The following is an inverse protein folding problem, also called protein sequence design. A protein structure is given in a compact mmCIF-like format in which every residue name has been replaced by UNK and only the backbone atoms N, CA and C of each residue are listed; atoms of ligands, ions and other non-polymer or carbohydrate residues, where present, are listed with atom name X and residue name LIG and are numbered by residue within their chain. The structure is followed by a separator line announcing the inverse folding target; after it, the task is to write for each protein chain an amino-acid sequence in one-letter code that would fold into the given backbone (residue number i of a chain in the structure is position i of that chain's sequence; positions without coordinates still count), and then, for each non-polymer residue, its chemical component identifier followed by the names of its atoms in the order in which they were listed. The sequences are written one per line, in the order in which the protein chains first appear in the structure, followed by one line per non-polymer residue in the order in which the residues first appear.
data_IF_989492277654
#
_entry.id   IF_989492277654
#
_cell.length_a   1.000
_cell.length_b   1.000
_cell.length_c   1.000
_cell.angle_alpha   90.00
_cell.angle_beta   90.00
_cell.angle_gamma   90.00
#
_symmetry.space_group_name_H-M   'P 1'
#
loop_
_entity.id
_entity.type
_entity.pdbx_description
1 polymer ?
#
# COMPACT_ATOMS: atom_id res chain seq x y z
N UNK A 1 17.55 -25.09 -70.69
CA UNK A 1 17.16 -25.68 -69.28
C UNK A 1 17.18 -24.93 -68.64
N UNK A 2 15.48 -24.65 -68.43
CA UNK A 2 14.80 -23.56 -67.31
C UNK A 2 14.88 -23.84 -66.11
N UNK A 3 15.62 -23.60 -65.02
CA UNK A 3 15.61 -22.98 -63.41
C UNK A 3 14.34 -22.84 -62.59
N UNK A 4 13.32 -23.40 -62.75
CA UNK A 4 11.80 -23.41 -62.28
C UNK A 4 12.72 -23.16 -60.79
N UNK A 5 12.50 -21.90 -60.23
CA UNK A 5 12.52 -21.37 -59.17
C UNK A 5 11.15 -21.69 -57.69
N UNK A 6 11.30 -22.26 -57.21
CA UNK A 6 10.15 -22.48 -56.32
C UNK A 6 9.66 -21.53 -55.53
N UNK A 7 8.38 -20.96 -55.42
CA UNK A 7 7.54 -20.04 -54.92
C UNK A 7 6.89 -20.14 -53.47
N UNK A 8 7.46 -21.98 -53.04
CA UNK A 8 6.87 -22.43 -51.98
C UNK A 8 7.61 -21.73 -50.71
N UNK A 9 8.86 -21.30 -50.57
CA UNK A 9 9.59 -21.26 -49.29
C UNK A 9 9.19 -19.22 -48.76
N UNK A 10 8.69 -18.94 -49.79
CA UNK A 10 8.73 -17.51 -49.52
C UNK A 10 7.13 -17.02 -48.71
N UNK A 11 6.22 -18.50 -49.28
CA UNK A 11 4.91 -17.75 -49.02
C UNK A 11 4.32 -18.30 -47.35
N UNK A 12 5.27 -19.71 -46.89
CA UNK A 12 5.47 -20.04 -45.36
C UNK A 12 6.42 -19.37 -44.34
N UNK A 13 7.41 -18.44 -44.88
CA UNK A 13 7.90 -17.58 -43.94
C UNK A 13 7.00 -16.50 -43.48
N UNK A 14 6.24 -15.58 -44.78
CA UNK A 14 5.18 -14.94 -44.46
C UNK A 14 4.18 -15.04 -43.50
N UNK A 15 3.79 -16.44 -43.36
CA UNK A 15 2.81 -17.03 -42.72
C UNK A 15 2.76 -17.33 -41.35
N UNK A 16 4.28 -18.00 -40.89
CA UNK A 16 5.20 -17.75 -39.73
C UNK A 16 5.03 -16.80 -38.83
N UNK A 17 5.35 -15.64 -39.64
CA UNK A 17 5.54 -14.05 -39.11
C UNK A 17 4.27 -13.34 -38.94
N UNK A 18 3.24 -13.97 -39.52
CA UNK A 18 2.19 -13.22 -39.60
C UNK A 18 1.50 -13.81 -37.93
N UNK A 19 1.86 -15.16 -37.76
CA UNK A 19 1.08 -16.00 -36.93
C UNK A 19 2.13 -15.68 -35.34
N UNK A 20 3.29 -15.41 -35.77
CA UNK A 20 4.20 -14.74 -34.39
C UNK A 20 3.61 -14.00 -34.14
N UNK A 21 3.34 -12.75 -34.85
CA UNK A 21 3.05 -11.68 -34.31
C UNK A 21 1.61 -11.38 -33.73
N UNK A 22 0.79 -12.31 -34.03
CA UNK A 22 -0.25 -12.53 -33.28
C UNK A 22 0.12 -13.09 -32.16
N UNK A 23 0.63 -14.42 -31.67
CA UNK A 23 1.15 -14.79 -30.59
C UNK A 23 1.43 -13.66 -29.17
N UNK A 24 2.69 -13.15 -30.05
CA UNK A 24 3.35 -11.70 -29.30
C UNK A 24 1.93 -10.79 -28.73
N UNK A 25 1.25 -10.47 -29.65
CA UNK A 25 0.49 -9.41 -29.19
C UNK A 25 -0.04 -10.04 -27.91
N UNK A 26 -1.07 -10.98 -27.94
CA UNK A 26 -1.56 -11.82 -27.04
C UNK A 26 -0.56 -12.06 -25.82
N UNK A 27 0.29 -12.61 -26.00
CA UNK A 27 1.10 -12.87 -24.56
C UNK A 27 1.33 -11.25 -24.03
N UNK A 28 1.71 -10.15 -24.63
CA UNK A 28 1.65 -8.55 -24.11
C UNK A 28 0.04 -8.72 -23.30
N UNK A 29 -1.04 -8.43 -23.84
CA UNK A 29 -2.16 -8.51 -23.62
C UNK A 29 -3.09 -8.75 -22.51
N UNK A 30 -2.93 -10.33 -22.44
CA UNK A 30 -2.97 -11.13 -21.56
C UNK A 30 -3.04 -11.07 -20.34
N UNK A 31 -1.96 -10.83 -19.64
CA UNK A 31 -0.95 -10.22 -18.42
C UNK A 31 -1.11 -9.34 -17.80
N UNK A 32 -1.57 -7.86 -18.79
CA UNK A 32 -2.65 -7.05 -18.58
C UNK A 32 -3.70 -7.28 -17.92
N UNK A 33 -4.31 -7.66 -19.07
CA UNK A 33 -6.22 -7.62 -18.82
C UNK A 33 -6.33 -8.54 -17.19
N UNK A 34 -5.67 -9.83 -17.28
CA UNK A 34 -5.29 -10.29 -15.59
C UNK A 34 -5.20 -9.58 -14.63
N UNK A 35 -3.63 -8.59 -14.60
CA UNK A 35 -3.87 -7.75 -13.64
C UNK A 35 -4.96 -6.41 -13.37
N UNK A 36 -6.06 -5.92 -14.37
CA UNK A 36 -6.67 -5.47 -14.47
C UNK A 36 -8.12 -5.88 -13.49
N UNK A 37 -8.32 -7.28 -14.03
CA UNK A 37 -9.01 -8.25 -13.05
C UNK A 37 -8.40 -8.54 -11.64
N UNK A 38 -7.13 -8.57 -11.14
CA UNK A 38 -7.20 -8.78 -10.09
C UNK A 38 -6.95 -7.34 -8.91
N UNK A 39 -6.78 -6.41 -10.06
CA UNK A 39 -6.79 -4.70 -9.50
C UNK A 39 -7.89 -4.51 -8.97
N UNK A 40 -9.09 -4.61 -9.88
CA UNK A 40 -10.81 -4.02 -9.71
C UNK A 40 -11.51 -4.99 -8.64
N UNK A 41 -11.15 -6.49 -8.98
CA UNK A 41 -11.81 -7.20 -7.66
C UNK A 41 -10.96 -7.59 -6.45
N UNK A 42 -9.85 -7.02 -6.12
CA UNK A 42 -9.15 -6.56 -5.22
C UNK A 42 -8.98 -8.44 -4.65
N UNK A 43 -8.49 -9.22 -5.58
CA UNK A 43 -8.15 -10.51 -5.66
C UNK A 43 -6.63 -10.51 -4.99
N UNK A 44 -6.13 -9.50 -4.95
CA UNK A 44 -4.26 -9.38 -4.06
C UNK A 44 -4.26 -10.18 -3.05
N UNK A 45 -5.03 -11.13 -3.14
CA UNK A 45 -4.35 -11.83 -1.45
C UNK A 45 -2.86 -12.13 -1.10
N UNK A 46 -2.46 -11.60 -0.06
CA UNK A 46 -1.24 -12.13 -0.12
C UNK A 46 0.33 -11.67 -0.32
N UNK A 47 1.31 -12.27 -0.10
CA UNK A 47 2.40 -12.03 -0.36
C UNK A 47 2.63 -12.97 -1.86
N UNK A 48 3.13 -12.43 -3.28
CA UNK A 48 3.82 -11.36 -3.70
C UNK A 48 2.69 -10.40 -4.32
N UNK A 49 1.50 -10.56 -4.34
CA UNK A 49 0.40 -10.14 -5.05
C UNK A 49 0.23 -8.56 -4.51
N UNK A 50 -0.06 -8.29 -3.53
CA UNK A 50 -0.16 -7.12 -2.47
C UNK A 50 1.27 -6.14 -3.01
N UNK A 51 2.52 -6.88 -2.56
CA UNK A 51 3.31 -5.47 -3.44
C UNK A 51 3.85 -5.15 -4.80
N UNK A 52 3.56 -6.18 -5.60
CA UNK A 52 3.44 -6.61 -6.83
C UNK A 52 2.14 -5.20 -7.35
N UNK A 53 0.86 -5.13 -6.48
CA UNK A 53 -0.15 -3.88 -6.79
C UNK A 53 0.74 -2.53 -6.55
N UNK A 54 2.01 -2.27 -6.35
CA UNK A 54 2.17 -0.77 -6.45
C UNK A 54 2.96 -0.55 -7.69
N UNK A 55 3.06 -1.67 -8.56
CA UNK A 55 3.22 -1.20 -10.00
C UNK A 55 1.85 -1.17 -11.27
N UNK A 56 0.98 -0.88 -10.59
CA UNK A 56 -0.62 -1.08 -11.12
C UNK A 56 -0.56 0.69 -12.21
N UNK A 57 0.55 1.61 -11.91
CA UNK A 57 0.33 2.74 -12.93
C UNK A 57 1.38 2.65 -14.21
N UNK A 58 2.59 1.82 -13.42
CA UNK A 58 3.44 0.96 -15.24
C UNK A 58 2.61 0.02 -16.18
N UNK A 59 1.49 -0.73 -15.11
CA UNK A 59 1.00 -1.32 -16.00
C UNK A 59 -0.28 -0.67 -16.76
N UNK A 60 -0.73 0.55 -16.22
CA UNK A 60 -1.50 1.52 -17.07
C UNK A 60 -0.89 2.24 -18.12
N UNK A 61 0.42 2.02 -18.19
CA UNK A 61 1.32 2.50 -19.49
C UNK A 61 1.17 1.72 -20.07
N UNK A 62 2.07 0.06 -19.80
CA UNK A 62 2.01 -1.10 -20.88
C UNK A 62 0.79 -0.86 -21.46
N UNK A 63 -0.56 -0.53 -20.51
CA UNK A 63 -1.44 -1.17 -21.56
C UNK A 63 -1.93 -0.05 -23.02
N UNK A 64 -1.66 1.17 -22.75
CA UNK A 64 -1.43 2.06 -23.82
C UNK A 64 -0.26 1.68 -24.63
N UNK A 65 0.92 1.21 -24.26
CA UNK A 65 1.16 0.95 -25.20
C UNK A 65 1.39 -0.17 -26.31
N UNK A 66 0.48 -1.21 -25.61
CA UNK A 66 0.04 -2.22 -25.75
C UNK A 66 -1.58 -2.01 -26.95
N UNK A 67 -1.85 -0.99 -26.63
CA UNK A 67 -3.37 -0.59 -27.44
C UNK A 67 -2.13 0.22 -28.59
N UNK A 68 -1.85 0.82 -28.51
CA UNK A 68 -0.69 1.70 -29.66
C UNK A 68 -0.49 0.41 -30.55
N UNK A 69 0.31 -0.71 -29.85
CA UNK A 69 0.76 -1.34 -30.92
C UNK A 69 -0.24 -2.59 -31.85
N UNK A 70 -1.18 -3.15 -30.76
CA UNK A 70 -2.41 -3.85 -31.76
C UNK A 70 -3.25 -3.07 -32.65
N UNK A 71 -3.24 -1.59 -32.14
CA UNK A 71 -3.86 -0.97 -33.67
C UNK A 71 -3.03 -0.78 -34.82
N UNK A 72 -1.96 -0.16 -34.76
CA UNK A 72 -1.20 -0.58 -35.67
C UNK A 72 -0.82 -1.50 -36.54
N UNK A 73 -1.00 -2.78 -36.02
CA UNK A 73 -0.94 -3.93 -36.26
C UNK A 73 -2.28 -4.96 -36.57
N UNK A 74 -3.34 -4.00 -36.74
CA UNK A 74 -4.72 -4.18 -36.96
C UNK A 74 -5.13 -5.27 -36.68
N UNK A 75 -4.84 -5.73 -35.42
CA UNK A 75 -5.36 -6.66 -34.35
C UNK A 75 -6.27 -6.22 -33.31
N UNK A 76 -7.78 -5.66 -33.95
CA UNK A 76 -8.51 -5.05 -33.04
C UNK A 76 -9.24 -5.79 -31.97
N UNK A 77 -9.54 -6.66 -32.20
CA UNK A 77 -9.64 -7.81 -30.79
C UNK A 77 -8.98 -7.27 -29.44
N UNK A 78 -6.86 -7.45 -29.95
CA UNK A 78 -6.17 -7.34 -29.06
C UNK A 78 -5.73 -5.27 -28.11
N UNK A 79 -6.60 -4.94 -29.06
CA UNK A 79 -6.75 -2.76 -29.29
C UNK A 79 -7.62 -2.72 -28.09
N UNK A 80 -9.21 -3.65 -28.47
CA UNK A 80 -10.01 -3.24 -27.45
C UNK A 80 -9.68 -3.77 -26.16
N UNK A 81 -8.96 -4.77 -25.90
CA UNK A 81 -9.11 -5.49 -24.73
C UNK A 81 -7.84 -4.57 -23.64
N UNK A 82 -7.06 -4.26 -24.77
CA UNK A 82 -6.04 -3.13 -23.90
C UNK A 82 -6.48 -1.86 -24.08
N UNK A 83 -6.92 -1.50 -24.73
CA UNK A 83 -7.86 0.35 -24.49
C UNK A 83 -8.46 0.07 -22.95
N UNK A 84 -9.44 -0.91 -22.91
CA UNK A 84 -10.43 -1.63 -22.01
C UNK A 84 -9.87 -1.13 -20.35
N UNK A 85 -8.71 -2.41 -20.38
CA UNK A 85 -7.98 -2.65 -19.05
C UNK A 85 -7.03 -1.28 -18.99
N UNK A 86 -6.77 -0.44 -19.64
CA UNK A 86 -5.55 0.93 -19.82
C UNK A 86 -6.77 1.92 -18.87
N UNK A 87 -8.06 1.93 -19.59
CA UNK A 87 -8.83 2.90 -18.93
C UNK A 87 -9.38 2.49 -17.68
N UNK A 88 -9.48 1.40 -17.58
CA UNK A 88 -10.04 0.76 -15.82
C UNK A 88 -8.63 0.93 -14.98
N UNK A 89 -7.44 0.74 -15.68
CA UNK A 89 -6.16 0.80 -14.74
C UNK A 89 -6.06 2.93 -14.46
N UNK A 90 -6.10 3.41 -15.50
CA UNK A 90 -5.81 4.92 -15.61
C UNK A 90 -7.29 5.24 -14.33
N UNK A 91 -8.48 4.81 -14.58
CA UNK A 91 -9.37 5.35 -13.69
C UNK A 91 -8.87 4.90 -12.24
N UNK A 92 -8.10 3.88 -11.54
CA UNK A 92 -7.79 3.41 -10.75
C UNK A 92 -6.76 4.46 -10.06
N UNK A 93 -5.96 4.73 -10.74
CA UNK A 93 -4.58 5.54 -10.69
C UNK A 93 -4.87 7.20 -10.77
N UNK A 94 -5.41 8.10 -11.74
CA UNK A 94 -5.53 9.41 -11.84
C UNK A 94 -6.25 9.85 -10.88
N UNK A 95 -7.09 9.17 -9.74
CA UNK A 95 -7.81 10.20 -8.73
C UNK A 95 -6.96 10.11 -7.59
N UNK A 96 -5.74 9.34 -7.66
CA UNK A 96 -4.69 9.70 -6.42
C UNK A 96 -3.17 10.22 -6.98
N UNK A 97 -3.29 10.70 -7.94
CA UNK A 97 -2.21 11.42 -8.90
C UNK A 97 -2.88 13.07 -8.52
N UNK A 98 -3.83 13.25 -9.58
CA UNK A 98 -4.64 14.50 -9.50
C UNK A 98 -5.38 14.98 -8.13
N UNK A 99 -4.63 15.10 -7.06
CA UNK A 99 -5.06 14.89 -5.99
C UNK A 99 -6.64 15.56 -5.97
N UNK A 100 -7.79 15.45 -5.45
CA UNK A 100 -8.55 16.37 -5.43
C UNK A 100 -8.46 17.58 -4.22
N UNK A 101 -8.01 18.92 -5.49
CA UNK A 101 -8.22 20.40 -4.20
C UNK A 101 -9.58 20.11 -4.00
N UNK A 102 -9.67 19.57 -2.45
CA UNK A 102 -11.21 19.81 -1.87
C UNK A 102 -11.34 21.22 -2.13
N UNK A 103 -12.06 22.01 -2.41
CA UNK A 103 -13.10 23.15 -2.66
C UNK A 103 -12.74 23.29 -1.09
N UNK A 104 -11.91 24.35 -0.86
CA UNK A 104 -11.87 25.07 0.87
C UNK A 104 -13.46 25.55 0.88
N UNK A 105 -14.17 24.36 1.64
CA UNK A 105 -15.56 24.66 1.54
C UNK A 105 -15.75 26.00 2.57
N UNK A 106 -15.70 26.93 1.70
CA UNK A 106 -15.87 28.41 2.38
C UNK A 106 -16.77 28.76 3.25
N UNK A 107 -16.41 28.79 4.63
CA UNK A 107 -16.64 28.86 5.82
C UNK A 107 -16.67 27.75 6.95
N UNK A 108 -15.97 26.92 6.57
CA UNK A 108 -15.22 25.28 7.56
C UNK A 108 -13.91 25.46 7.71
N UNK A 109 -14.24 25.35 9.03
CA UNK A 109 -12.67 25.01 9.79
C UNK A 109 -12.06 23.97 8.97
N UNK A 110 -10.84 24.06 8.89
CA UNK A 110 -9.96 22.68 8.25
C UNK A 110 -9.31 22.50 9.50
N UNK A 111 -8.84 20.89 9.37
CA UNK A 111 -7.45 20.44 10.41
C UNK A 111 -6.90 19.95 9.87
N UNK A 112 -5.31 20.56 10.01
CA UNK A 112 -3.88 20.35 9.43
C UNK A 112 -3.76 18.64 10.07
N UNK A 113 -3.44 17.76 8.95
CA UNK A 113 -2.98 16.64 9.73
C UNK A 113 -1.42 16.40 9.51
N UNK A 114 -0.81 16.11 10.00
CA UNK A 114 0.73 15.71 9.56
C UNK A 114 0.74 14.36 10.06
N UNK A 115 1.01 12.98 8.95
CA UNK A 115 1.22 11.92 9.37
C UNK A 115 2.36 11.60 9.05
N UNK A 116 3.18 10.64 10.04
CA UNK A 116 4.70 10.39 9.67
C UNK A 116 4.90 8.75 10.22
N UNK A 117 5.35 7.73 9.70
CA UNK A 117 5.57 6.71 9.94
C UNK A 117 7.55 7.35 10.32
N UNK A 118 8.04 6.31 11.81
CA UNK A 118 9.41 6.55 12.39
C UNK A 118 10.23 5.59 12.39
N UNK A 119 9.48 5.16 11.25
CA UNK A 119 10.26 3.47 11.10
C UNK A 119 11.40 2.83 12.35
N UNK A 120 10.53 2.10 13.68
CA UNK A 120 10.77 1.97 14.73
C UNK A 120 11.83 2.92 15.37
N UNK A 121 11.56 4.21 15.20
CA UNK A 121 12.10 5.28 15.93
C UNK A 121 13.27 5.51 15.27
N UNK A 122 13.65 5.09 14.55
CA UNK A 122 14.91 5.18 13.71
C UNK A 122 15.12 6.79 12.78
N UNK A 123 13.91 7.39 12.35
CA UNK A 123 14.03 8.64 12.02
C UNK A 123 14.59 9.97 12.87
N UNK A 124 14.87 10.71 12.00
CA UNK A 124 15.50 12.34 12.72
C UNK A 124 14.21 12.87 13.34
N UNK A 125 14.36 13.20 14.78
CA UNK A 125 13.68 13.88 15.30
C UNK A 125 13.88 15.22 15.29
N UNK A 126 14.92 15.29 14.94
CA UNK A 126 15.11 17.23 14.50
C UNK A 126 14.02 17.63 13.18
N UNK A 127 14.27 16.97 12.30
CA UNK A 127 13.88 16.87 11.03
C UNK A 127 12.16 16.90 11.38
N UNK A 128 11.65 15.78 11.53
CA UNK A 128 10.49 15.91 12.06
C UNK A 128 9.69 16.97 12.94
N UNK A 129 10.31 17.52 13.71
CA UNK A 129 10.02 18.62 14.09
C UNK A 129 10.06 20.11 13.53
N UNK A 130 11.06 20.06 12.50
CA UNK A 130 11.28 20.82 11.30
C UNK A 130 10.04 20.77 10.64
N UNK A 131 9.46 19.53 10.08
CA UNK A 131 8.47 19.42 9.14
C UNK A 131 6.59 19.73 10.21
N UNK A 132 7.08 19.89 11.38
CA UNK A 132 5.98 20.45 12.32
C UNK A 132 5.93 22.22 11.86
N UNK A 133 7.11 22.63 12.77
CA UNK A 133 7.52 23.89 12.28
C UNK A 133 7.01 24.36 10.88
N UNK A 134 7.65 23.76 9.96
CA UNK A 134 7.03 23.60 8.17
C UNK A 134 5.59 24.06 7.85
N UNK A 135 4.86 23.11 8.48
CA UNK A 135 3.59 22.98 7.77
C UNK A 135 2.20 23.33 8.67
N UNK A 136 2.70 23.64 10.09
CA UNK A 136 2.46 24.45 11.27
C UNK A 136 1.10 23.05 11.71
N UNK A 137 0.74 21.81 11.82
CA UNK A 137 -0.29 21.00 11.56
C UNK A 137 -0.91 21.39 13.33
N UNK A 138 -2.48 21.03 13.06
CA UNK A 138 -2.91 21.19 14.02
C UNK A 138 -2.80 19.43 14.95
N UNK A 139 -2.53 18.69 14.37
CA UNK A 139 -2.45 17.07 14.52
C UNK A 139 -1.29 16.91 14.17
N UNK A 140 -0.61 15.35 14.78
CA UNK A 140 0.81 15.03 14.21
C UNK A 140 0.26 13.43 14.60
N UNK A 141 0.24 12.72 13.57
CA UNK A 141 -0.03 11.21 13.95
C UNK A 141 1.21 10.92 13.27
N UNK A 142 2.28 9.84 14.70
CA UNK A 142 3.22 8.96 14.96
C UNK A 142 2.78 7.62 14.56
N UNK A 143 3.31 6.81 13.49
CA UNK A 143 3.49 5.01 13.52
C UNK A 143 4.40 5.03 14.11
N UNK A 144 4.83 3.52 14.96
CA UNK A 144 6.45 2.78 14.48
C UNK A 144 7.12 3.75 15.85
N UNK A 145 6.14 4.61 16.73
CA UNK A 145 7.20 5.17 17.93
C UNK A 145 7.01 4.33 19.03
N UNK A 146 8.51 4.53 19.56
CA UNK A 146 9.08 4.10 20.08
C UNK A 146 9.43 4.57 21.48
N UNK A 147 9.63 3.86 22.75
CA UNK A 147 9.43 4.48 24.04
C UNK A 147 11.00 5.68 24.19
N UNK A 148 11.83 4.95 23.30
CA UNK A 148 13.55 6.00 22.67
C UNK A 148 13.11 7.21 21.84
N UNK A 149 12.14 7.14 21.26
CA UNK A 149 11.55 7.87 20.08
C UNK A 149 11.24 8.76 20.83
N UNK A 150 10.12 8.66 21.81
CA UNK A 150 9.16 9.80 22.47
C UNK A 150 9.84 10.71 23.24
N UNK A 151 11.17 9.81 23.72
CA UNK A 151 12.01 11.42 24.33
C UNK A 151 13.15 11.82 23.71
N UNK A 152 13.35 11.27 22.33
CA UNK A 152 14.15 12.17 21.69
C UNK A 152 13.15 13.09 21.08
N UNK A 153 12.49 12.79 20.51
CA UNK A 153 10.98 13.78 20.34
C UNK A 153 10.67 15.16 21.61
N UNK A 154 10.97 14.95 22.65
CA UNK A 154 10.59 15.96 23.70
C UNK A 154 11.77 16.72 23.82
N UNK A 155 13.59 16.01 23.89
CA UNK A 155 14.08 16.85 23.83
C UNK A 155 14.60 17.91 22.33
N UNK A 156 13.47 17.56 21.31
CA UNK A 156 13.44 18.28 19.81
C UNK A 156 13.15 19.42 20.53
N UNK A 157 11.91 19.18 21.46
CA UNK A 157 10.86 20.48 21.61
C UNK A 157 8.84 20.57 20.89
N UNK A 158 9.05 18.68 20.94
CA UNK A 158 7.74 18.96 20.26
C UNK A 158 6.56 19.15 21.07
N UNK A 159 6.63 19.26 22.29
CA UNK A 159 5.61 19.95 23.26
C UNK A 159 5.63 21.50 23.06
N UNK A 160 6.23 22.40 22.88
CA UNK A 160 6.35 23.35 22.64
C UNK A 160 5.53 24.29 21.28
N UNK A 161 5.21 23.35 20.33
CA UNK A 161 4.18 23.02 18.99
C UNK A 161 2.81 22.03 19.33
N UNK A 162 2.84 20.93 20.06
CA UNK A 162 1.76 20.41 20.31
C UNK A 162 2.11 20.02 21.32
N UNK A 163 0.87 21.22 22.00
CA UNK A 163 0.90 20.28 23.70
C UNK A 163 0.38 19.49 24.04
N UNK A 164 -0.54 18.43 23.69
CA UNK A 164 -1.53 17.29 23.95
C UNK A 164 -0.63 16.56 22.95
N UNK A 165 -1.18 15.64 23.85
CA UNK A 165 -0.47 14.28 23.15
C UNK A 165 -1.22 12.77 23.92
N UNK A 166 -1.49 11.67 23.02
CA UNK A 166 -1.72 10.58 23.34
C UNK A 166 -0.80 9.50 22.80
N UNK A 167 -0.06 9.20 23.46
CA UNK A 167 1.29 8.06 23.13
C UNK A 167 0.85 6.77 23.55
N UNK A 168 1.40 5.76 22.64
CA UNK A 168 1.10 4.28 23.21
C UNK A 168 2.07 3.32 22.35
N UNK A 169 3.47 4.00 23.00
CA UNK A 169 4.36 4.01 22.56
C UNK A 169 5.31 2.47 22.95
N UNK A 170 5.72 1.74 21.94
CA UNK A 170 5.99 0.09 22.42
C UNK A 170 7.12 -0.48 21.62
N UNK A 171 8.52 -0.86 22.10
CA UNK A 171 9.61 -1.47 21.28
C UNK A 171 8.97 -2.04 20.24
N UNK A 172 9.62 -1.85 18.88
CA UNK A 172 9.38 -2.04 18.02
C UNK A 172 8.64 -1.39 17.13
N UNK A 173 8.00 -2.46 16.01
CA UNK A 173 6.53 -1.55 14.92
C UNK A 173 5.30 -1.14 15.52
N UNK A 174 5.52 -1.83 16.75
CA UNK A 174 3.90 -1.87 17.06
C UNK A 174 3.33 -0.69 17.51
N UNK A 175 4.17 0.66 18.39
CA UNK A 175 3.64 1.79 19.07
C UNK A 175 3.08 2.71 18.03
N UNK A 176 2.09 3.69 18.44
CA UNK A 176 1.63 4.61 17.78
C UNK A 176 1.50 6.12 18.74
N UNK A 177 0.90 7.18 18.20
CA UNK A 177 0.87 8.39 18.91
C UNK A 177 0.37 9.30 18.16
N UNK A 178 -0.50 10.38 19.00
CA UNK A 178 -0.69 11.61 18.64
C UNK A 178 -0.26 12.63 19.39
N UNK A 179 -0.08 13.25 19.01
CA UNK A 179 0.54 15.15 19.20
C UNK A 179 -0.76 16.22 18.61
N UNK A 180 -1.63 16.77 19.50
CA UNK A 180 -2.03 17.62 18.91
C UNK A 180 -2.19 19.31 19.53
N UNK A 181 -1.98 20.28 19.11
CA UNK A 181 -2.33 21.75 19.17
C UNK A 181 -3.31 21.87 20.20
N UNK A 182 -4.41 21.63 19.73
CA UNK A 182 -5.76 21.37 20.29
C UNK A 182 -6.38 20.35 21.41
N UNK A 183 -6.85 20.78 22.30
CA UNK A 183 -7.77 19.92 23.22
C UNK A 183 -7.62 18.62 22.90
N UNK A 184 -7.62 17.49 23.58
CA UNK A 184 -7.51 15.94 23.24
C UNK A 184 -7.79 15.30 24.18
N UNK A 185 -9.40 14.24 24.14
CA UNK A 185 -10.17 13.43 24.94
C UNK A 185 -9.45 11.98 24.37
N UNK A 186 -8.60 11.31 25.48
CA UNK A 186 -8.50 9.65 24.86
C UNK A 186 -10.33 8.98 24.64
N UNK A 187 -10.47 8.16 24.08
CA UNK A 187 -11.06 7.39 23.90
C UNK A 187 -10.73 6.12 24.02
N UNK A 188 -12.02 4.93 24.18
CA UNK A 188 -11.41 3.59 24.31
C UNK A 188 -10.48 3.00 23.30
N UNK A 189 -9.60 2.04 23.18
CA UNK A 189 -8.45 1.72 22.15
C UNK A 189 -8.63 0.25 22.28
N UNK A 190 -8.81 -0.62 20.91
CA UNK A 190 -8.68 -1.95 21.24
C UNK A 190 -7.11 -2.46 21.05
N UNK A 191 -7.15 -3.43 22.44
CA UNK A 191 -5.59 -3.71 22.97
C UNK A 191 -5.55 -5.12 22.08
N UNK A 192 -5.99 -5.94 21.34
CA UNK A 192 -6.56 -7.00 21.31
C UNK A 192 -5.39 -7.51 19.77
N UNK A 193 -5.19 -6.13 19.35
CA UNK A 193 -3.73 -5.94 18.03
C UNK A 193 -2.40 -5.83 18.82
N UNK A 194 -1.78 -6.17 17.64
CA UNK A 194 -0.45 -5.68 17.70
C UNK A 194 0.09 -4.52 17.76
N UNK A 195 -0.43 -4.35 16.69
CA UNK A 195 -0.84 -2.52 16.94
C UNK A 195 -1.45 -1.83 17.76
N UNK A 196 -0.87 -0.94 18.74
CA UNK A 196 -1.57 -0.04 19.45
C UNK A 196 -2.22 1.24 18.46
N UNK A 197 -3.37 1.16 18.16
CA UNK A 197 -3.76 2.49 17.34
C UNK A 197 -5.25 3.37 18.52
N UNK A 198 -4.16 4.59 18.86
CA UNK A 198 -4.38 5.30 19.55
C UNK A 198 -5.84 6.45 19.20
N UNK A 199 -7.13 6.05 19.70
CA UNK A 199 -8.30 6.91 19.57
C UNK A 199 -8.59 7.90 20.67
N UNK A 200 -8.70 9.37 19.67
CA UNK A 200 -9.04 10.12 20.13
C UNK A 200 -9.90 10.80 19.71
N UNK A 201 -10.99 11.78 20.63
CA UNK A 201 -11.29 13.33 20.46
C UNK A 201 -10.81 14.57 20.35
N UNK A 202 -10.85 15.08 19.01
CA UNK A 202 -9.95 16.49 19.35
C UNK A 202 -11.35 17.69 19.53
N UNK A 203 -11.53 18.63 20.39
CA UNK A 203 -12.11 19.68 20.04
C UNK A 203 -11.87 20.69 19.66
N UNK A 204 -12.50 20.92 18.37
CA UNK A 204 -12.42 22.14 17.50
C UNK A 204 -12.54 23.63 18.24
N UNK A 205 -12.24 24.69 17.94
CA UNK A 205 -12.30 25.78 18.47
C UNK A 205 -13.62 26.46 18.43
N UNK A 206 -14.76 25.54 17.51
CA UNK A 206 -16.16 25.93 17.05
C UNK A 206 -17.18 24.97 18.30
N UNK A 207 -16.78 24.69 18.74
CA UNK A 207 -17.16 23.23 20.04
C UNK A 207 -17.16 22.21 19.49
N UNK A 208 -17.54 21.54 18.16
CA UNK A 208 -17.47 20.85 17.35
C UNK A 208 -16.40 19.34 17.92
N UNK A 209 -16.97 18.07 17.82
CA UNK A 209 -15.25 17.09 18.37
C UNK A 209 -15.54 16.07 16.98
N UNK A 210 -13.99 16.09 16.69
CA UNK A 210 -13.11 15.09 15.35
C UNK A 210 -13.07 13.72 16.61
N UNK A 211 -13.44 13.00 16.08
CA UNK A 211 -12.47 11.28 16.24
C UNK A 211 -11.73 11.18 15.14
N UNK A 212 -10.70 10.80 15.74
CA UNK A 212 -9.27 10.66 15.41
C UNK A 212 -8.91 9.43 15.41
N UNK A 213 -8.07 8.22 14.51
CA UNK A 213 -7.60 7.03 14.98
C UNK A 213 -6.30 6.83 14.23
N UNK A 214 -5.50 6.78 15.01
CA UNK A 214 -4.02 6.47 14.27
C UNK A 214 -4.19 4.64 13.44
N UNK A 215 -4.26 4.72 12.70
CA UNK A 215 -4.14 3.27 11.52
C UNK A 215 -3.03 3.03 10.73
N UNK A 216 -2.23 1.98 11.34
CA UNK A 216 -1.06 1.19 10.91
C UNK A 216 -1.28 -0.16 10.67
N UNK A 217 -0.87 -0.48 9.25
CA UNK A 217 -0.76 -1.72 8.53
C UNK A 217 0.02 -2.60 8.72
N UNK A 218 -0.15 -3.96 8.94
CA UNK A 218 1.39 -4.60 9.24
C UNK A 218 1.43 -4.77 7.10
N UNK A 219 3.00 -4.16 7.32
CA UNK A 219 4.06 -4.42 5.96
C UNK A 219 4.07 -6.08 5.89
N UNK A 220 3.71 -6.42 4.55
CA UNK A 220 3.52 -8.09 4.00
C UNK A 220 4.95 -8.55 4.68
N UNK A 221 6.46 -7.99 4.74
CA UNK A 221 6.93 -8.34 5.27
C UNK A 221 7.29 -8.58 6.87
N UNK A 222 6.50 -7.81 7.38
CA UNK A 222 6.15 -8.29 8.84
C UNK A 222 4.85 -9.30 9.11
N UNK A 223 4.20 -9.56 8.03
CA UNK A 223 3.26 -10.68 8.44
C UNK A 223 4.05 -11.63 7.86
N UNK A 224 4.79 -11.68 6.93
CA UNK A 224 5.89 -12.91 6.69
C UNK A 224 7.04 -13.34 8.14
N UNK A 225 7.29 -12.34 8.81
CA UNK A 225 7.97 -12.86 9.55
C UNK A 225 7.50 -13.08 10.83
N UNK A 226 5.82 -12.75 11.28
CA UNK A 226 5.22 -13.48 12.14
C UNK A 226 4.91 -14.54 11.90
N UNK A 227 4.18 -15.23 10.61
CA UNK A 227 3.80 -16.21 10.29
C UNK A 227 5.21 -17.32 10.64
N UNK A 228 6.31 -16.87 10.04
CA UNK A 228 7.66 -18.26 10.75
C UNK A 228 7.70 -17.80 12.38
N UNK A 229 7.61 -16.60 12.95
CA UNK A 229 7.67 -17.02 14.45
C UNK A 229 6.51 -17.43 14.89
N UNK A 230 5.51 -17.31 14.25
CA UNK A 230 4.43 -18.03 15.06
C UNK A 230 4.60 -19.77 14.60
N UNK A 231 5.32 -20.18 13.56
CA UNK A 231 5.34 -21.55 13.75
C UNK A 231 6.52 -22.15 13.88
N UNK A 232 7.82 -21.57 14.62
CA UNK A 232 8.56 -21.46 15.71
C UNK A 232 8.25 -21.87 16.90
N UNK A 233 7.22 -21.40 17.26
CA UNK A 233 6.37 -21.27 18.89
C UNK A 233 6.00 -22.48 19.02
N UNK A 234 5.25 -23.57 18.07
CA UNK A 234 4.42 -24.45 18.71
C UNK A 234 5.75 -25.29 18.64
N UNK A 235 4.91 -25.95 19.95
CA UNK A 235 5.97 -27.05 20.91
C UNK A 235 5.65 -28.14 19.98
N UNK A 236 7.37 -28.50 19.70
CA UNK A 236 7.26 -30.08 19.13
C UNK A 236 6.05 -31.15 19.70
N UNK A 237 5.44 -31.78 19.21
CA UNK A 237 4.59 -32.42 20.07
C UNK A 237 5.56 -33.63 20.22
N UNK A 238 5.79 -33.46 21.54
CA UNK A 238 6.14 -34.62 22.33
C UNK A 238 5.91 -35.89 21.88
N UNK A 239 6.05 -36.79 21.35
CA UNK A 239 5.67 -38.00 20.84
C UNK A 239 6.08 -39.12 21.93
N UNK A 240 6.66 -38.86 22.81
CA UNK A 240 7.41 -40.07 24.30
C UNK A 240 6.41 -39.94 24.90
N UNK A 241 5.34 -39.03 25.29
CA UNK A 241 4.38 -39.82 26.37
C UNK A 241 2.88 -40.44 25.58
N UNK A 242 3.26 -41.42 25.11
CA UNK A 242 2.42 -42.41 25.53
C UNK A 242 2.56 -43.21 26.50
N UNK A 243 1.57 -43.48 27.45
CA UNK A 243 1.98 -44.82 28.62
C UNK A 243 1.44 -46.02 27.29
N UNK A 244 2.01 -46.74 27.49
CA UNK A 244 2.14 -48.25 26.92
C UNK A 244 0.76 -48.90 28.35
N UNK A 245 -0.49 -48.84 28.04
CA UNK A 245 -1.24 -49.48 28.59
C UNK A 245 -1.08 -50.62 28.07
N UNK A 246 -0.25 -51.46 29.24
CA UNK A 246 -0.32 -53.21 29.12
C UNK A 246 -1.12 -53.54 29.71
N UNK A 247 -2.61 -53.71 29.06
CA UNK A 247 -3.56 -54.87 30.26
C UNK A 247 -3.00 -55.43 30.91
N UNK A 248 -3.87 -55.71 31.59
CA UNK A 248 -4.48 -57.40 32.38
C UNK A 248 -5.81 -57.37 32.20
#
# INVERSE_FOLDING_TARGET
MASRSSPTRTAESVGRAGARRYWLIWAAVIPIAAWTVIRLFGLEGGYPLVALMAFTPYAAIAALFATGVAVALRNWAAAVLAAVAMFCLAAVVLPRTIGSSTAEAAGHQTLTVLSANVHVGGADPAALVGLVDRFHPDLLSVQELTPSFVTKLRRAGIYRRLSNSFLLARPGAGGAGLYSRLPLARLPHQTHFFFRMPRAAISLPDGRRVRVVVVQSLSTAQRARRQLAGRARKPAVDWQRRPLDLGR
#
